data_IF_674237999591
#
_entry.id   IF_674237999591
#
_cell.length_a   1.000
_cell.length_b   1.000
_cell.length_c   1.000
_cell.angle_alpha   90.00
_cell.angle_beta   90.00
_cell.angle_gamma   90.00
#
_symmetry.space_group_name_H-M   'P 1'
#
loop_
_entity.id
_entity.type
_entity.pdbx_description
1 polymer ?
#
# COMPACT_ATOMS: atom_id res chain seq x y z
N UNK A 1 23.08 22.39 -5.27
CA UNK A 1 23.33 21.51 -5.11
C UNK A 1 21.78 20.42 -4.52
N UNK A 2 22.28 18.88 -4.88
CA UNK A 2 21.14 18.12 -4.94
C UNK A 2 20.56 17.57 -3.40
N UNK A 3 19.72 17.65 -3.04
CA UNK A 3 19.44 17.34 -1.52
C UNK A 3 20.22 16.62 -0.89
N UNK A 4 20.40 16.26 0.27
CA UNK A 4 20.80 14.95 0.89
C UNK A 4 19.29 14.11 1.04
N UNK A 5 19.53 12.99 0.07
CA UNK A 5 18.18 12.35 0.29
C UNK A 5 18.66 11.19 1.68
N UNK A 6 19.59 11.01 1.77
CA UNK A 6 20.42 9.90 2.80
C UNK A 6 19.89 9.99 3.62
N UNK A 7 19.88 11.15 4.61
CA UNK A 7 19.24 11.19 5.88
C UNK A 7 17.86 11.17 6.04
N UNK A 8 16.92 10.96 5.12
CA UNK A 8 15.94 10.89 5.10
C UNK A 8 15.48 9.24 5.27
N UNK A 9 16.15 8.43 4.72
CA UNK A 9 15.74 7.04 5.20
C UNK A 9 16.68 6.59 6.53
N UNK A 10 16.20 5.50 7.03
CA UNK A 10 16.79 4.49 8.14
C UNK A 10 18.09 3.52 7.59
N UNK A 11 18.50 4.09 6.16
CA UNK A 11 19.40 3.29 5.91
C UNK A 11 21.02 3.15 6.58
N UNK A 12 21.63 1.58 6.65
CA UNK A 12 23.08 2.20 7.62
C UNK A 12 23.56 2.68 6.52
N UNK A 13 24.75 3.77 7.04
CA UNK A 13 25.37 3.95 6.59
C UNK A 13 26.20 3.36 5.48
N UNK A 14 26.87 2.21 5.49
CA UNK A 14 27.89 1.46 5.24
C UNK A 14 27.30 0.70 3.74
N UNK A 15 25.40 0.80 3.69
CA UNK A 15 24.84 0.08 2.99
C UNK A 15 24.51 1.00 1.37
N UNK A 16 24.83 0.45 0.49
CA UNK A 16 24.49 1.02 -1.09
C UNK A 16 23.65 0.12 -1.93
N UNK A 17 22.27 0.80 -1.40
CA UNK A 17 20.84 0.23 -2.16
C UNK A 17 20.64 -0.40 -3.64
N UNK A 18 20.99 -0.79 -4.56
CA UNK A 18 21.25 -0.71 -5.61
C UNK A 18 19.38 -1.51 -5.92
N UNK A 19 18.62 -2.28 -5.84
CA UNK A 19 17.27 -2.80 -5.42
C UNK A 19 16.12 -2.22 -4.57
N UNK A 20 16.10 -1.04 -4.59
CA UNK A 20 14.64 -0.05 -4.05
C UNK A 20 13.54 -0.56 -4.41
N UNK A 21 13.45 -0.95 -5.64
CA UNK A 21 12.07 -1.56 -5.91
C UNK A 21 11.60 -2.92 -5.64
N UNK A 22 12.19 -3.65 -5.04
CA UNK A 22 12.11 -5.14 -4.65
C UNK A 22 10.91 -5.14 -3.35
N UNK A 23 11.01 -4.28 -2.22
CA UNK A 23 10.83 -4.73 -0.75
C UNK A 23 10.65 -2.97 -0.84
N UNK A 24 11.15 -1.76 -1.03
CA UNK A 24 10.67 -0.31 -0.48
C UNK A 24 11.77 -0.38 0.56
N UNK A 25 11.78 1.12 0.38
CA UNK A 25 12.53 1.59 2.15
C UNK A 25 11.43 2.74 2.42
N UNK A 26 11.03 2.82 3.26
CA UNK A 26 9.97 3.96 4.05
C UNK A 26 11.23 4.56 4.96
N UNK A 27 10.33 5.86 4.57
CA UNK A 27 11.21 7.41 5.32
C UNK A 27 11.34 7.22 6.45
N UNK A 28 12.02 7.98 7.26
CA UNK A 28 12.00 8.13 9.31
C UNK A 28 11.00 8.98 9.02
N UNK A 29 10.36 9.74 8.08
CA UNK A 29 8.76 10.51 8.26
C UNK A 29 7.90 8.98 8.53
N UNK A 30 7.99 8.50 7.26
CA UNK A 30 6.58 7.56 7.44
C UNK A 30 6.85 6.57 8.35
N UNK A 31 8.25 6.31 8.96
CA UNK A 31 8.23 5.34 10.48
C UNK A 31 7.18 6.10 11.39
N UNK A 32 7.96 7.07 11.45
CA UNK A 32 7.07 7.87 12.72
C UNK A 32 5.86 8.09 12.69
N UNK A 33 5.61 8.10 11.62
CA UNK A 33 3.92 8.37 11.11
C UNK A 33 2.95 6.93 11.14
N UNK A 34 3.63 6.12 11.12
CA UNK A 34 3.32 4.55 11.34
C UNK A 34 3.25 4.36 12.82
N UNK A 35 3.94 4.73 13.20
CA UNK A 35 4.35 4.31 15.04
C UNK A 35 3.19 4.97 16.04
N UNK A 36 3.15 6.61 15.49
CA UNK A 36 1.74 7.04 15.72
C UNK A 36 0.53 6.55 15.59
N UNK A 37 0.44 6.12 14.54
CA UNK A 37 -1.31 5.27 14.23
C UNK A 37 -1.34 3.92 14.93
N UNK A 38 -0.13 3.61 15.19
CA UNK A 38 -0.16 1.98 15.68
C UNK A 38 -0.51 2.00 17.35
N UNK A 39 0.19 3.47 17.75
CA UNK A 39 -0.27 3.96 18.93
C UNK A 39 -1.67 4.38 19.39
N UNK A 40 -2.50 4.59 18.40
CA UNK A 40 -3.39 5.36 18.82
C UNK A 40 -4.75 3.82 18.39
N UNK A 41 -4.10 3.23 17.50
CA UNK A 41 -5.05 2.30 17.65
C UNK A 41 -4.98 1.23 18.54
N UNK A 42 -3.81 1.17 19.90
CA UNK A 42 -3.75 0.49 20.91
C UNK A 42 -4.48 0.99 21.61
N UNK A 43 -4.76 2.24 21.70
CA UNK A 43 -5.28 3.23 22.83
C UNK A 43 -6.47 3.15 23.04
N UNK A 44 -7.57 2.26 21.84
CA UNK A 44 -8.72 1.61 22.23
C UNK A 44 -9.56 0.92 21.11
N UNK A 45 -8.14 -0.27 21.11
CA UNK A 45 -8.85 -1.24 19.78
C UNK A 45 -9.90 -2.00 19.49
N UNK A 46 -10.93 -1.80 20.51
CA UNK A 46 -11.89 -2.48 20.01
C UNK A 46 -13.07 -1.52 19.25
N UNK A 47 -12.86 0.01 19.90
CA UNK A 47 -13.38 1.39 19.01
C UNK A 47 -12.57 1.39 17.62
N UNK A 48 -10.87 1.61 17.74
CA UNK A 48 -10.36 1.73 16.32
C UNK A 48 -10.00 0.67 15.19
N UNK A 49 -10.32 -0.52 15.51
CA UNK A 49 -10.58 -1.36 14.38
C UNK A 49 -12.01 -1.92 14.07
N UNK A 50 -12.77 -0.71 14.79
CA UNK A 50 -14.53 -0.95 14.49
C UNK A 50 -14.65 -0.27 13.00
N UNK A 51 -15.92 0.40 13.33
CA UNK A 51 -16.25 1.20 12.16
C UNK A 51 -15.40 2.30 11.94
N UNK A 52 -14.55 2.79 12.86
CA UNK A 52 -13.59 3.62 12.65
C UNK A 52 -12.46 3.44 12.03
N UNK A 53 -11.98 2.18 11.59
CA UNK A 53 -11.02 1.92 10.54
C UNK A 53 -11.61 2.24 9.30
N UNK A 54 -13.36 1.39 9.16
CA UNK A 54 -13.41 1.39 7.69
C UNK A 54 -13.34 2.58 7.33
N UNK A 55 -14.31 3.48 8.01
CA UNK A 55 -14.09 5.61 7.44
C UNK A 55 -12.95 5.69 6.81
N UNK A 56 -11.85 5.46 7.77
CA UNK A 56 -10.60 5.71 7.77
C UNK A 56 -9.62 5.51 6.80
N UNK A 57 -10.17 3.52 6.11
CA UNK A 57 -9.66 3.55 4.74
C UNK A 57 -10.45 4.11 3.93
N UNK A 58 -12.18 3.96 3.94
CA UNK A 58 -12.22 4.93 2.92
C UNK A 58 -11.88 6.12 2.17
N UNK A 59 -11.59 6.89 3.12
CA UNK A 59 -10.99 8.26 2.87
C UNK A 59 -10.02 8.30 2.36
N UNK A 60 -8.70 7.47 2.98
CA UNK A 60 -7.77 7.03 2.25
C UNK A 60 -7.88 6.88 0.80
N UNK A 61 -8.45 6.28 0.68
CA UNK A 61 -8.75 5.20 -0.99
C UNK A 61 -9.25 6.79 -1.33
N UNK A 62 -10.23 7.49 -1.34
CA UNK A 62 -10.58 8.49 -2.43
C UNK A 62 -9.59 9.63 -2.27
N UNK A 63 -8.64 9.61 -1.18
CA UNK A 63 -7.46 10.63 -1.40
C UNK A 63 -6.59 10.22 -2.50
N UNK A 64 -6.38 8.58 -2.44
CA UNK A 64 -4.89 7.96 -3.28
C UNK A 64 -5.38 8.39 -4.31
N UNK A 65 -6.88 7.57 -4.97
CA UNK A 65 -7.40 7.93 -6.05
C UNK A 65 -7.80 9.06 -6.60
N UNK A 66 -8.18 10.33 -5.94
CA UNK A 66 -7.74 11.69 -6.29
C UNK A 66 -6.31 12.05 -6.88
N UNK A 67 -5.54 11.77 -6.01
CA UNK A 67 -3.88 12.00 -6.25
C UNK A 67 -3.38 11.09 -7.39
N UNK A 68 -3.68 10.15 -8.01
CA UNK A 68 -3.58 9.59 -9.17
C UNK A 68 -4.34 9.37 -10.17
N UNK A 69 -5.19 10.49 -9.87
CA UNK A 69 -6.19 10.81 -10.84
C UNK A 69 -7.02 9.89 -11.48
N UNK A 70 -7.34 8.94 -10.41
CA UNK A 70 -8.93 7.56 -10.71
C UNK A 70 -9.94 7.67 -10.38
N UNK A 71 -10.76 7.11 -10.79
CA UNK A 71 -11.88 6.74 -10.09
C UNK A 71 -12.24 5.94 -8.63
N UNK A 72 -12.28 6.71 -7.73
CA UNK A 72 -12.79 6.12 -6.30
C UNK A 72 -13.62 4.93 -6.39
N UNK A 73 -14.46 4.71 -7.34
CA UNK A 73 -15.34 3.63 -7.18
C UNK A 73 -15.23 2.42 -7.92
N UNK A 74 -13.82 2.79 -8.62
CA UNK A 74 -12.86 1.97 -9.44
C UNK A 74 -11.35 1.07 -8.80
N UNK A 75 -11.20 1.95 -7.55
CA UNK A 75 -10.35 1.91 -6.69
C UNK A 75 -10.36 0.50 -5.97
N UNK A 76 -9.58 -0.38 -5.06
CA UNK A 76 -9.56 -1.05 -4.20
C UNK A 76 -7.94 -0.84 -3.00
N UNK A 77 -7.84 -0.43 -1.78
CA UNK A 77 -7.15 -0.82 -0.98
C UNK A 77 -7.11 -2.80 -0.81
N UNK A 78 -5.18 -2.75 -1.06
CA UNK A 78 -5.07 -3.91 -1.22
C UNK A 78 -3.97 -4.05 0.19
N UNK A 79 -3.60 -5.49 0.33
CA UNK A 79 -2.37 -5.78 1.31
C UNK A 79 -0.94 -6.04 0.16
N UNK A 80 -1.33 -6.31 -0.65
CA UNK A 80 0.13 -6.78 -1.64
C UNK A 80 -0.73 -6.41 -3.21
N UNK A 81 0.40 -5.84 -4.30
CA UNK A 81 0.22 -6.67 -5.59
C UNK A 81 -0.53 -8.23 -5.51
N UNK A 82 0.39 -8.96 -4.77
CA UNK A 82 -0.18 -10.39 -5.00
C UNK A 82 -1.50 -10.67 -4.83
N UNK A 83 -1.86 -10.04 -3.59
CA UNK A 83 -3.22 -9.98 -3.21
C UNK A 83 -4.65 -9.78 -3.79
N UNK A 84 -4.45 -8.88 -4.57
CA UNK A 84 -4.55 -7.86 -5.65
C UNK A 84 -5.03 -8.93 -6.56
N UNK A 85 -3.75 -8.92 -7.42
CA UNK A 85 -4.11 -10.17 -8.43
C UNK A 85 -4.82 -11.29 -8.37
N UNK A 86 -4.82 -12.05 -7.10
CA UNK A 86 -5.35 -13.35 -6.64
C UNK A 86 -7.06 -12.67 -6.42
N UNK A 87 -7.27 -11.49 -5.59
CA UNK A 87 -8.36 -11.02 -5.68
C UNK A 87 -9.45 -11.32 -7.17
N UNK A 88 -8.92 -10.20 -8.18
CA UNK A 88 -9.22 -10.52 -9.75
C UNK A 88 -9.19 -12.00 -9.66
N UNK A 89 -8.32 -12.68 -10.39
CA UNK A 89 -8.67 -13.86 -10.49
C UNK A 89 -9.33 -14.80 -9.89
N UNK A 90 -9.99 -15.21 -8.68
CA UNK A 90 -11.22 -15.56 -7.83
C UNK A 90 -12.30 -14.73 -8.64
N UNK A 91 -12.27 -13.59 -8.80
CA UNK A 91 -13.69 -12.92 -9.17
C UNK A 91 -14.09 -13.01 -10.46
N UNK A 92 -13.50 -13.74 -11.51
CA UNK A 92 -13.97 -13.61 -13.14
C UNK A 92 -14.61 -15.09 -12.96
N UNK A 93 -15.68 -14.91 -13.51
CA UNK A 93 -16.38 -16.23 -13.77
C UNK A 93 -16.57 -16.59 -15.64
N UNK A 94 -14.97 -17.50 -14.94
CA UNK A 94 -14.59 -17.73 -16.12
C UNK A 94 -15.39 -19.14 -17.06
N UNK A 95 -15.86 -19.56 -18.12
CA UNK A 95 -16.83 -20.30 -18.20
C UNK A 95 -15.88 -21.01 -19.35
N UNK A 96 -15.77 -22.42 -19.16
CA UNK A 96 -15.45 -23.33 -20.73
C UNK A 96 -15.11 -22.56 -21.95
N UNK A 97 -13.73 -23.01 -22.54
CA UNK A 97 -13.58 -22.33 -23.71
C UNK A 97 -12.80 -21.08 -23.22
N UNK A 98 -13.14 -20.27 -22.33
CA UNK A 98 -12.05 -19.02 -22.24
C UNK A 98 -10.71 -19.25 -21.95
N UNK A 99 -9.89 -18.41 -22.34
CA UNK A 99 -8.61 -18.35 -22.19
C UNK A 99 -7.91 -17.52 -21.57
N UNK A 100 -7.02 -17.63 -20.17
CA UNK A 100 -6.35 -16.56 -19.97
C UNK A 100 -4.72 -16.27 -20.16
N UNK A 101 -4.58 -15.01 -20.78
CA UNK A 101 -3.08 -14.88 -21.76
C UNK A 101 -2.58 -14.16 -20.40
N UNK A 102 -0.81 -14.59 -20.38
CA UNK A 102 -0.20 -14.09 -19.43
C UNK A 102 1.14 -13.75 -20.59
N UNK A 103 1.91 -13.11 -20.24
CA UNK A 103 3.38 -12.95 -21.15
C UNK A 103 4.37 -13.14 -20.36
N UNK A 104 4.85 -14.42 -20.62
CA UNK A 104 6.64 -14.89 -19.81
C UNK A 104 7.04 -13.39 -20.21
N UNK A 105 7.58 -12.98 -18.95
CA UNK A 105 9.05 -11.96 -18.67
C UNK A 105 10.02 -13.30 -19.56
#
# INVERSE_FOLDING_TARGET
>A
MRPDWTATFPLRPEVVMFNHASFGLATNELLARGEEIRRHLESDPAFELGEALQEGLARAQVEICGELGLDPRLCALTASATSAAAAVQRSLPLAAGQIVVSLSN
#
